data_IF_504134937307
#
_entry.id   IF_504134937307
#
_cell.length_a   1.000
_cell.length_b   1.000
_cell.length_c   1.000
_cell.angle_alpha   90.00
_cell.angle_beta   90.00
_cell.angle_gamma   90.00
#
_symmetry.space_group_name_H-M   'P 1'
#
loop_
_entity.id
_entity.type
_entity.pdbx_description
1 polymer ?
#
# COMPACT_ATOMS: atom_id res chain seq x y z
N UNK A 1 12.30 22.87 9.58
CA UNK A 1 12.07 21.08 9.35
C UNK A 1 10.91 20.88 8.88
N UNK A 2 10.79 20.40 7.31
CA UNK A 2 9.50 20.43 6.54
C UNK A 2 9.00 19.31 6.94
N UNK A 3 7.73 19.22 7.14
CA UNK A 3 6.98 18.27 7.94
C UNK A 3 5.88 17.34 6.67
N UNK A 4 6.22 16.23 6.57
CA UNK A 4 5.78 15.44 5.54
C UNK A 4 5.36 14.12 5.74
N UNK A 5 4.24 13.86 5.36
CA UNK A 5 3.57 12.38 4.86
C UNK A 5 3.71 11.89 3.68
N UNK A 6 4.30 10.84 3.89
CA UNK A 6 4.05 9.60 2.32
C UNK A 6 3.47 8.29 2.64
N UNK A 7 2.98 7.95 3.64
CA UNK A 7 1.90 6.83 3.70
C UNK A 7 0.60 7.03 4.41
N UNK A 8 -0.06 7.72 3.67
CA UNK A 8 -1.49 7.72 3.72
C UNK A 8 -2.30 7.33 3.23
N UNK A 9 -3.03 6.22 3.65
CA UNK A 9 -4.52 5.82 2.10
C UNK A 9 -6.01 6.79 2.77
N UNK A 10 -6.42 7.11 1.38
CA UNK A 10 -7.69 7.66 0.96
C UNK A 10 -8.93 6.34 0.73
N UNK A 11 -10.08 7.22 0.58
CA UNK A 11 -11.28 6.07 0.01
C UNK A 11 -10.67 5.41 -1.39
N UNK A 12 -9.79 5.69 -1.81
CA UNK A 12 -8.95 5.06 -3.04
C UNK A 12 -8.49 3.47 -2.48
N UNK A 13 -8.27 3.33 -1.27
CA UNK A 13 -7.86 2.04 -0.82
C UNK A 13 -9.26 1.61 -0.17
N UNK A 14 -9.06 -0.35 -0.34
CA UNK A 14 -10.13 -0.59 0.70
C UNK A 14 -10.67 -0.50 1.98
N UNK A 15 -9.41 -0.22 2.94
CA UNK A 15 -9.27 -0.13 4.07
C UNK A 15 -9.52 1.61 4.87
N UNK A 16 -9.19 2.15 3.57
CA UNK A 16 -9.70 4.08 3.50
C UNK A 16 -10.55 4.36 3.65
N UNK A 17 -10.92 5.83 4.30
CA UNK A 17 -12.77 6.44 4.43
C UNK A 17 -12.80 7.83 4.63
N UNK A 18 -11.31 8.25 4.41
CA UNK A 18 -11.48 9.82 4.08
C UNK A 18 -11.18 9.96 2.38
N UNK A 19 -11.25 11.48 2.18
CA UNK A 19 -11.33 11.20 0.40
C UNK A 19 -9.98 12.49 0.05
N UNK A 20 -9.23 12.06 -0.50
CA UNK A 20 -8.21 12.69 -1.04
C UNK A 20 -8.48 14.72 -0.21
N UNK A 21 -9.35 14.89 -0.84
CA UNK A 21 -9.49 16.30 -0.93
C UNK A 21 -9.94 16.45 0.90
N UNK A 22 -10.26 15.71 1.47
CA UNK A 22 -10.30 15.74 3.70
C UNK A 22 -9.10 15.88 3.70
N UNK A 23 -8.07 15.04 3.30
CA UNK A 23 -7.01 14.60 4.07
C UNK A 23 -6.01 16.07 2.95
N UNK A 24 -6.28 16.80 1.76
CA UNK A 24 -5.84 17.94 1.56
C UNK A 24 -5.89 18.76 2.41
N UNK A 25 -6.94 19.20 2.90
CA UNK A 25 -7.72 20.57 3.20
C UNK A 25 -6.91 20.37 5.12
N UNK A 26 -6.92 19.19 5.57
CA UNK A 26 -6.74 18.92 6.62
C UNK A 26 -4.55 19.02 6.53
N UNK A 27 -4.30 18.64 5.80
CA UNK A 27 -2.61 19.21 5.77
C UNK A 27 -2.46 20.65 5.69
N UNK A 28 -3.48 21.26 4.67
CA UNK A 28 -3.07 22.57 5.06
C UNK A 28 -3.02 23.16 6.52
N UNK A 29 -4.46 23.05 7.15
CA UNK A 29 -4.85 23.21 8.69
C UNK A 29 -3.37 22.72 9.56
N UNK A 30 -2.62 21.62 8.75
CA UNK A 30 -1.43 21.09 10.11
C UNK A 30 -0.44 21.94 10.01
N UNK A 31 -0.13 22.23 8.32
CA UNK A 31 0.88 22.99 8.23
C UNK A 31 2.26 22.02 7.43
N UNK A 32 1.54 20.78 6.86
CA UNK A 32 1.92 20.15 5.73
C UNK A 32 2.97 20.46 4.55
N UNK A 33 3.42 20.11 4.67
CA UNK A 33 4.76 21.04 3.26
C UNK A 33 4.22 19.64 2.38
N UNK A 34 4.21 18.43 2.27
CA UNK A 34 4.07 17.50 1.46
C UNK A 34 2.96 16.34 1.92
N UNK A 35 2.04 15.74 1.05
CA UNK A 35 1.43 14.73 1.71
C UNK A 35 1.22 13.21 0.63
N UNK A 36 1.58 12.37 0.78
CA UNK A 36 1.71 11.31 -0.41
C UNK A 36 0.87 10.18 -0.24
N UNK A 37 -0.32 10.46 -0.91
CA UNK A 37 -1.66 9.06 -0.75
C UNK A 37 -0.65 8.46 -1.77
N UNK A 38 -0.82 7.08 -1.08
CA UNK A 38 0.07 5.68 -0.77
C UNK A 38 -0.84 4.09 -1.22
N UNK A 39 -1.84 4.76 -1.77
CA UNK A 39 -2.75 3.97 -1.95
C UNK A 39 -2.68 1.94 -2.36
N UNK A 40 -3.31 1.18 -1.59
CA UNK A 40 -3.03 -0.37 -2.17
C UNK A 40 -3.33 -0.43 -3.30
N UNK A 41 -2.28 -1.23 -3.95
CA UNK A 41 -2.21 -2.36 -4.78
C UNK A 41 -2.35 -3.83 -4.32
N UNK A 42 -3.03 -4.53 -4.11
CA UNK A 42 -3.30 -5.62 -4.00
C UNK A 42 -3.30 -6.88 -5.31
N UNK A 43 -2.63 -7.81 -5.36
CA UNK A 43 -2.48 -8.50 -6.97
C UNK A 43 -2.81 -10.02 -6.54
N UNK A 44 -3.17 -10.30 -5.55
CA UNK A 44 -3.70 -11.02 -4.75
C UNK A 44 -5.11 -11.74 -4.64
N UNK A 45 -5.49 -12.40 -5.36
CA UNK A 45 -7.63 -12.57 -4.92
C UNK A 45 -7.60 -13.22 -3.96
N UNK A 46 -6.79 -13.41 -2.97
CA UNK A 46 -6.90 -14.24 -1.36
C UNK A 46 -7.23 -12.65 -0.87
N UNK A 47 -6.72 -11.48 -0.77
CA UNK A 47 -6.62 -10.63 -0.54
C UNK A 47 -8.07 -9.49 -0.47
N UNK A 48 -8.48 -9.00 0.66
CA UNK A 48 -9.88 -8.06 0.45
C UNK A 48 -9.61 -7.19 -0.46
N UNK A 49 -8.27 -6.36 -0.90
CA UNK A 49 -7.87 -5.12 -1.21
C UNK A 49 -7.23 -5.31 -2.53
N UNK A 50 -8.27 -7.03 -3.68
CA UNK A 50 -7.89 -6.99 -4.69
C UNK A 50 -8.25 -6.55 -5.60
N UNK A 51 -7.94 -5.61 -6.09
CA UNK A 51 -8.50 -5.02 -7.62
C UNK A 51 -9.30 -3.69 -7.33
N UNK A 52 -9.14 -3.41 -5.79
CA UNK A 52 -9.64 -2.39 -5.13
C UNK A 52 -9.42 -0.98 -6.18
N UNK A 53 -8.21 -0.98 -6.30
CA UNK A 53 -7.64 0.97 -6.73
C UNK A 53 -7.93 0.58 -8.06
N UNK A 54 -9.31 1.39 -8.60
CA UNK A 54 -9.08 1.81 -9.90
C UNK A 54 -7.95 3.42 -10.44
N UNK A 55 -7.08 3.11 -10.87
CA UNK A 55 -6.00 4.70 -11.17
C UNK A 55 -6.84 5.33 -12.07
N UNK A 56 -7.83 5.53 -12.41
CA UNK A 56 -8.70 6.37 -13.31
C UNK A 56 -9.78 7.34 -12.22
N UNK A 57 -9.75 6.61 -11.20
CA UNK A 57 -11.01 7.20 -10.07
C UNK A 57 -9.47 8.06 -9.40
N UNK A 58 -8.45 7.13 -8.84
CA UNK A 58 -7.30 8.15 -8.40
C UNK A 58 -6.91 9.40 -8.67
N UNK A 59 -6.61 9.43 -10.42
CA UNK A 59 -6.35 10.20 -11.09
C UNK A 59 -7.29 11.25 -11.26
N UNK A 60 -7.85 11.68 -11.15
CA UNK A 60 -9.02 12.81 -10.89
C UNK A 60 -9.74 12.80 -9.58
N UNK A 61 -9.21 12.18 -8.48
CA UNK A 61 -9.78 12.69 -7.19
C UNK A 61 -8.21 13.41 -7.03
N UNK A 62 -7.13 13.01 -7.15
CA UNK A 62 -6.01 13.85 -6.39
C UNK A 62 -5.69 14.86 -7.65
N UNK A 63 -6.27 15.07 -8.57
CA UNK A 63 -6.19 16.43 -9.93
C UNK A 63 -7.56 17.23 -9.06
N UNK A 64 -8.38 16.95 -8.65
CA UNK A 64 -9.40 17.88 -8.44
C UNK A 64 -8.88 18.40 -6.87
N UNK A 65 -8.36 17.45 -5.79
CA UNK A 65 -7.91 17.55 -4.49
C UNK A 65 -6.75 18.68 -4.76
N UNK A 66 -5.92 18.45 -5.56
CA UNK A 66 -4.78 19.72 -6.01
C UNK A 66 -5.55 21.28 -7.06
N UNK A 67 -6.40 21.02 -7.13
CA UNK A 67 -7.36 22.79 -7.55
C UNK A 67 -7.86 22.91 -6.57
N UNK A 68 -7.85 22.67 -5.81
CA UNK A 68 -8.65 23.34 -4.04
C UNK A 68 -7.52 23.49 -3.05
N UNK A 69 -6.53 23.41 -3.07
CA UNK A 69 -5.22 23.36 -2.19
C UNK A 69 -4.36 24.48 -2.70
N UNK A 70 -3.57 24.94 -1.66
CA UNK A 70 -2.45 25.74 -2.04
C UNK A 70 -1.65 25.43 -0.44
N UNK A 71 -0.18 25.45 -0.88
CA UNK A 71 0.73 25.75 0.05
C UNK A 71 1.02 23.91 1.24
N UNK A 72 0.53 23.16 0.23
CA UNK A 72 0.77 21.86 0.44
C UNK A 72 0.81 21.28 -1.11
N UNK A 73 1.85 20.50 -1.43
CA UNK A 73 2.24 19.39 -2.29
C UNK A 73 1.63 17.87 -2.05
N UNK A 74 0.65 17.90 -3.15
CA UNK A 74 -0.13 16.61 -3.13
C UNK A 74 0.64 15.48 -3.84
N UNK A 75 1.48 14.65 -3.65
CA UNK A 75 2.07 13.28 -4.21
C UNK A 75 0.92 12.36 -4.78
N UNK A 76 1.04 11.51 -5.81
CA UNK A 76 0.23 10.39 -6.63
C UNK A 76 1.34 9.19 -6.38
N UNK A 77 0.95 8.41 -4.97
CA UNK A 77 2.39 7.27 -5.05
C UNK A 77 1.12 6.10 -4.90
N UNK A 78 1.51 4.88 -4.51
CA UNK A 78 0.80 3.19 -4.21
C UNK A 78 1.87 2.52 -3.79
N UNK A 79 1.15 1.63 -2.96
CA UNK A 79 1.89 0.69 -2.11
C UNK A 79 1.63 -0.54 -2.52
N UNK A 80 2.29 -1.12 -3.36
CA UNK A 80 2.09 -2.21 -3.99
C UNK A 80 2.70 -3.80 -3.32
N UNK A 81 2.26 -4.62 -2.92
CA UNK A 81 2.25 -5.79 -2.01
C UNK A 81 2.77 -6.80 -3.23
N UNK A 82 4.23 -7.08 -2.51
CA UNK A 82 5.19 -7.91 -2.85
C UNK A 82 4.61 -9.28 -2.34
N UNK A 83 4.77 -10.38 -3.45
CA UNK A 83 5.16 -11.68 -3.01
C UNK A 83 6.05 -12.47 -4.67
N UNK A 84 7.10 -13.00 -3.84
CA UNK A 84 7.87 -14.02 -5.19
C UNK A 84 7.12 -14.41 -5.87
N UNK A 85 5.97 -14.77 -6.16
CA UNK A 85 5.25 -15.33 -7.01
C UNK A 85 4.70 -14.60 -8.19
N UNK A 86 5.27 -13.08 -8.13
CA UNK A 86 3.78 -12.61 -8.79
C UNK A 86 4.78 -11.85 -9.23
N UNK A 87 6.19 -11.26 -8.96
CA UNK A 87 6.61 -10.09 -9.80
C UNK A 87 6.50 -9.56 -10.95
N UNK A 88 6.25 -10.76 -12.08
CA UNK A 88 5.91 -10.15 -13.75
C UNK A 88 4.48 -9.66 -13.37
N UNK A 89 3.40 -9.89 -12.50
CA UNK A 89 2.05 -8.51 -12.38
C UNK A 89 2.55 -7.42 -12.04
N UNK A 90 3.38 -7.64 -10.35
CA UNK A 90 3.68 -6.27 -10.38
C UNK A 90 4.35 -5.45 -11.04
N UNK A 91 5.30 -6.45 -12.58
CA UNK A 91 5.94 -5.49 -13.43
C UNK A 91 4.90 -4.68 -14.14
N UNK A 92 4.37 -6.02 -14.90
CA UNK A 92 3.33 -5.36 -15.89
C UNK A 92 2.29 -4.31 -15.25
N UNK A 93 1.84 -4.55 -13.99
CA UNK A 93 0.71 -3.17 -13.16
C UNK A 93 1.41 -2.16 -13.71
N UNK A 94 2.72 -1.85 -13.13
CA UNK A 94 3.57 -0.22 -13.07
C UNK A 94 3.96 -0.25 -14.06
N UNK A 95 4.05 -1.16 -15.30
CA UNK A 95 4.53 -0.20 -16.52
C UNK A 95 3.18 0.26 -17.25
N UNK A 96 1.93 0.80 -16.49
CA UNK A 96 0.58 1.33 -16.88
C UNK A 96 0.26 2.69 -16.20
N UNK A 97 1.07 3.23 -15.69
CA UNK A 97 0.74 4.37 -14.99
C UNK A 97 2.09 5.05 -14.16
N UNK A 98 2.35 6.46 -14.57
CA UNK A 98 3.76 7.42 -13.89
C UNK A 98 3.15 7.61 -12.64
N UNK A 99 3.53 6.96 -11.44
CA UNK A 99 3.78 7.38 -10.67
C UNK A 99 4.77 8.38 -9.45
N UNK A 100 3.99 9.38 -8.56
CA UNK A 100 5.13 10.11 -7.86
C UNK A 100 6.25 9.18 -7.78
N UNK A 101 6.14 8.18 -6.87
CA UNK A 101 6.72 7.07 -5.65
C UNK A 101 6.17 5.88 -5.87
N UNK A 102 6.42 4.64 -5.50
CA UNK A 102 5.94 3.44 -5.15
C UNK A 102 6.65 3.17 -4.18
N UNK A 103 5.98 2.42 -2.78
CA UNK A 103 6.46 1.70 -1.99
C UNK A 103 5.96 -0.04 -1.97
N UNK A 104 6.98 -0.53 -1.57
CA UNK A 104 6.79 -2.28 -2.07
C UNK A 104 6.24 -2.44 -0.31
N UNK A 105 5.22 -3.60 -0.16
CA UNK A 105 5.28 -3.85 1.09
C UNK A 105 4.57 -5.40 1.02
N UNK A 106 4.88 -6.32 2.01
CA UNK A 106 4.45 -7.48 2.18
C UNK A 106 3.33 -7.72 3.29
N UNK A 107 2.18 -7.88 2.51
CA UNK A 107 1.08 -8.04 3.23
C UNK A 107 0.40 -9.60 3.34
N UNK A 108 0.71 -10.54 2.67
CA UNK A 108 0.63 -11.79 2.59
C UNK A 108 1.95 -12.33 2.69
N UNK A 109 2.07 -13.27 3.54
CA UNK A 109 3.36 -14.76 3.20
C UNK A 109 2.72 -16.08 2.85
N UNK A 110 3.29 -17.03 1.84
CA UNK A 110 3.06 -17.80 1.61
C UNK A 110 4.24 -18.71 2.55
N UNK A 111 4.10 -19.86 2.99
CA UNK A 111 4.70 -20.64 3.65
C UNK A 111 4.36 -22.28 3.60
N UNK A 112 4.98 -23.38 4.23
CA UNK A 112 4.58 -24.80 3.58
C UNK A 112 3.72 -25.07 3.67
N UNK A 113 2.64 -24.86 4.72
CA UNK A 113 1.84 -25.16 4.97
C UNK A 113 0.21 -24.57 5.07
N UNK A 114 0.48 -23.10 4.76
CA UNK A 114 -0.75 -22.51 4.19
C UNK A 114 -0.05 -20.79 3.67
N UNK A 115 -0.77 -20.17 4.24
CA UNK A 115 -0.33 -18.56 4.28
C UNK A 115 -1.53 -17.98 4.96
N UNK A 116 -0.74 -16.38 4.65
CA UNK A 116 -1.23 -15.68 6.42
C UNK A 116 -0.93 -14.16 5.73
N UNK A 117 -2.21 -13.38 6.48
CA UNK A 117 -2.53 -11.80 5.73
C UNK A 117 -1.63 -11.38 7.59
N UNK A 118 -0.42 -10.79 7.00
CA UNK A 118 0.24 -10.35 8.40
C UNK A 118 0.37 -8.74 8.41
N UNK A 119 -0.51 -8.32 8.00
CA UNK A 119 -0.92 -6.31 7.40
C UNK A 119 -1.86 -6.42 8.53
N UNK A 120 -2.90 -7.57 8.95
CA UNK A 120 -3.66 -6.95 10.08
C UNK A 120 -2.89 -8.14 11.89
N UNK A 121 -2.90 -7.37 12.84
CA UNK A 121 -2.50 -7.24 13.94
C UNK A 121 -2.76 -8.77 14.73
N UNK A 122 -3.94 -9.42 14.64
CA UNK A 122 -4.54 -10.32 15.17
C UNK A 122 -3.98 -11.46 14.29
N UNK A 123 -3.72 -11.70 13.11
CA UNK A 123 -3.69 -12.67 12.15
C UNK A 123 -2.09 -12.96 12.35
N UNK A 124 -0.86 -11.98 11.36
CA UNK A 124 0.49 -11.31 12.48
C UNK A 124 1.08 -11.65 13.27
N UNK A 125 0.08 -11.78 15.03
CA UNK A 125 0.58 -11.96 15.80
C UNK A 125 1.03 -13.47 15.81
N UNK A 126 -0.95 -14.14 15.46
CA UNK A 126 -0.89 -15.36 15.45
C UNK A 126 0.42 -16.43 14.56
N UNK A 127 1.11 -15.34 13.21
CA UNK A 127 1.95 -16.33 12.36
C UNK A 127 3.64 -16.21 13.34
N UNK A 128 3.78 -14.68 13.70
CA UNK A 128 4.90 -14.77 14.08
C UNK A 128 5.04 -15.53 15.67
N UNK A 129 4.29 -15.98 16.34
CA UNK A 129 3.95 -16.80 17.22
C UNK A 129 4.55 -18.43 16.74
N UNK A 130 4.47 -18.37 16.03
CA UNK A 130 4.60 -20.43 15.54
C UNK A 130 5.62 -20.66 14.14
N UNK A 131 5.90 -19.19 13.58
CA UNK A 131 6.78 -19.69 12.52
C UNK A 131 8.00 -18.59 12.95
N UNK A 132 9.29 -19.79 12.93
CA UNK A 132 10.81 -18.56 12.51
C UNK A 132 10.75 -17.69 11.20
N UNK A 133 11.30 -17.19 11.60
CA UNK A 133 12.27 -16.04 10.23
C UNK A 133 12.66 -16.96 8.98
N UNK A 134 13.19 -18.33 9.74
CA UNK A 134 13.42 -19.19 8.59
C UNK A 134 12.50 -20.00 7.79
N UNK A 135 11.20 -19.96 8.58
CA UNK A 135 10.28 -20.64 7.89
C UNK A 135 9.42 -19.89 7.25
N UNK A 136 9.61 -18.89 6.74
CA UNK A 136 8.68 -17.48 5.48
C UNK A 136 9.88 -17.52 4.15
N UNK A 137 10.92 -17.91 5.10
CA UNK A 137 11.43 -17.87 3.41
C UNK A 137 11.28 -19.36 2.52
N UNK A 138 10.61 -19.99 3.11
CA UNK A 138 10.36 -21.60 2.37
C UNK A 138 11.70 -22.46 2.34
N UNK A 139 12.87 -22.20 3.54
CA UNK A 139 13.98 -23.02 3.36
C UNK A 139 13.86 -23.98 3.93
N UNK A 140 13.45 -25.31 3.87
CA UNK A 140 13.46 -26.39 4.87
C UNK A 140 14.88 -26.66 5.10
N UNK A 141 14.73 -26.86 6.54
CA UNK A 141 15.99 -26.93 7.29
C UNK A 141 16.69 -28.77 7.15
N UNK A 142 17.51 -28.40 6.03
CA UNK A 142 17.98 -29.75 5.97
C UNK A 142 19.25 -29.81 6.79
N UNK A 143 18.74 -30.50 7.93
CA UNK A 143 20.20 -30.73 8.99
C UNK A 143 20.19 -32.40 8.61
N UNK A 144 21.36 -32.19 8.62
CA UNK A 144 22.04 -33.38 8.00
C UNK A 144 22.52 -33.99 9.58
#
# INVERSE_FOLDING_TARGET
MTLVDLHVHSDCSDDGVSSITEYARRAVEMGLAEVGFCEHVDLDPRDCGYGYLEPGRYDQEIAAARAHVSNVRLRQGIEIAYQASREDEVRAWLEGHEWDYVVTSVHVVDYSDGWAIISEPQTSAVFFASHDQREGDGKKNNKS
#
